data_IF_139194169532
#
_entry.id   IF_139194169532
#
_cell.length_a   1.000
_cell.length_b   1.000
_cell.length_c   1.000
_cell.angle_alpha   90.00
_cell.angle_beta   90.00
_cell.angle_gamma   90.00
#
_symmetry.space_group_name_H-M   'P 1'
#
loop_
_entity.id
_entity.type
_entity.pdbx_description
1 polymer ?
#
# COMPACT_ATOMS: atom_id res chain seq x y z
N UNK A 1 48.82 14.68 13.29
CA UNK A 1 47.07 14.56 13.24
C UNK A 1 46.68 13.55 12.45
N UNK A 2 46.06 12.27 13.06
CA UNK A 2 45.84 11.76 12.16
C UNK A 2 43.79 11.57 11.75
N UNK A 3 43.02 11.89 10.43
CA UNK A 3 41.97 12.01 10.76
C UNK A 3 41.03 11.28 11.47
N UNK A 4 40.13 11.17 12.12
CA UNK A 4 39.45 10.52 13.14
C UNK A 4 38.23 9.49 12.18
N UNK A 5 38.96 8.32 12.04
CA UNK A 5 37.79 7.42 11.45
C UNK A 5 36.48 7.00 12.07
N UNK A 6 35.91 7.67 11.49
CA UNK A 6 34.18 8.16 12.56
C UNK A 6 33.75 6.92 11.57
N UNK A 7 34.44 6.07 10.71
CA UNK A 7 33.58 5.62 9.51
C UNK A 7 33.08 3.87 9.84
N UNK A 8 33.63 2.90 10.64
CA UNK A 8 32.88 2.02 11.14
C UNK A 8 32.00 1.61 11.86
N UNK A 9 32.01 2.92 12.63
CA UNK A 9 30.89 2.59 14.04
C UNK A 9 29.57 3.51 13.32
N UNK A 10 29.62 4.24 12.56
CA UNK A 10 28.92 4.91 11.99
C UNK A 10 27.93 3.66 10.60
N UNK A 11 28.80 2.94 10.34
CA UNK A 11 28.35 1.97 9.41
C UNK A 11 27.70 0.81 9.87
N UNK A 12 28.03 0.21 11.53
CA UNK A 12 27.64 -0.53 12.04
C UNK A 12 26.49 -0.37 12.86
N UNK A 13 25.91 1.68 12.63
CA UNK A 13 24.97 2.01 13.35
C UNK A 13 23.62 1.96 12.29
N UNK A 14 24.41 2.55 10.85
CA UNK A 14 23.07 2.13 9.37
C UNK A 14 22.86 0.72 9.13
N UNK A 15 23.80 -0.56 9.81
CA UNK A 15 23.74 -1.97 9.34
C UNK A 15 22.58 -2.19 10.35
N UNK A 16 22.90 -1.62 12.02
CA UNK A 16 21.69 -1.53 13.38
C UNK A 16 20.15 -1.19 12.80
N UNK A 17 20.55 -0.35 12.06
CA UNK A 17 19.10 0.54 11.39
C UNK A 17 18.34 0.27 10.68
N UNK A 18 19.23 -0.71 9.72
CA UNK A 18 18.77 -1.48 8.08
C UNK A 18 17.62 -2.57 8.76
N UNK A 19 16.42 -2.08 8.02
CA UNK A 19 15.13 -3.64 8.46
C UNK A 19 15.64 -5.04 7.80
N UNK A 20 15.37 -5.84 8.82
CA UNK A 20 15.49 -6.95 8.64
C UNK A 20 14.73 -8.21 7.46
N UNK A 21 15.09 -8.37 6.88
CA UNK A 21 14.64 -9.17 5.87
C UNK A 21 12.87 -9.35 5.86
N UNK A 22 12.44 -9.64 6.97
CA UNK A 22 10.93 -10.06 7.42
C UNK A 22 9.95 -9.15 7.25
N UNK A 23 10.94 -7.81 7.64
CA UNK A 23 10.33 -6.33 7.87
C UNK A 23 9.83 -6.03 6.02
N UNK A 24 11.03 -6.16 5.44
CA UNK A 24 11.48 -5.95 4.10
C UNK A 24 10.43 -6.81 3.08
N UNK A 25 10.19 -7.97 3.41
CA UNK A 25 9.02 -8.77 3.17
C UNK A 25 7.57 -8.16 2.82
N UNK A 26 7.02 -8.14 4.52
CA UNK A 26 6.21 -7.30 4.76
C UNK A 26 5.70 -6.13 4.27
N UNK A 27 7.02 -5.00 3.84
CA UNK A 27 6.79 -3.73 3.11
C UNK A 27 6.25 -4.10 1.74
N UNK A 28 6.97 -4.86 0.98
CA UNK A 28 6.78 -5.50 -0.22
C UNK A 28 5.17 -6.07 -0.31
N UNK A 29 4.49 -6.58 0.43
CA UNK A 29 3.37 -7.33 0.37
C UNK A 29 2.44 -6.51 0.72
N UNK A 30 2.71 -4.77 2.02
CA UNK A 30 1.68 -3.81 2.01
C UNK A 30 1.91 -3.19 0.48
N UNK A 31 2.89 -2.92 -0.41
CA UNK A 31 3.14 -2.38 -1.38
C UNK A 31 2.12 -3.20 -2.20
N UNK A 32 2.06 -4.01 -2.60
CA UNK A 32 1.42 -5.06 -3.49
C UNK A 32 0.05 -5.17 -3.25
N UNK A 33 -0.44 -4.56 -1.77
CA UNK A 33 -1.84 -3.98 -1.12
C UNK A 33 -2.32 -3.24 -2.02
N UNK A 34 -1.51 -1.99 -1.64
CA UNK A 34 -1.80 -0.58 -2.37
C UNK A 34 -1.97 -0.74 -3.59
N UNK A 35 -1.06 -1.37 -3.94
CA UNK A 35 -0.98 -1.48 -5.88
C UNK A 35 -2.46 -1.89 -6.16
N UNK A 36 -2.72 -2.96 -5.86
CA UNK A 36 -4.20 -3.70 -6.34
C UNK A 36 -5.45 -2.80 -5.72
N UNK A 37 -5.34 -2.24 -4.77
CA UNK A 37 -6.54 -0.76 -4.12
C UNK A 37 -6.13 0.42 -4.92
N UNK A 38 -5.46 0.33 -5.49
CA UNK A 38 -5.21 1.62 -6.35
C UNK A 38 -6.01 1.38 -7.64
N UNK A 39 -5.32 0.17 -8.47
CA UNK A 39 -6.04 -0.61 -9.88
C UNK A 39 -7.52 -0.36 -9.53
N UNK A 40 -8.16 -1.29 -8.41
CA UNK A 40 -9.55 -0.97 -8.66
C UNK A 40 -10.04 -0.13 -7.76
N UNK A 41 -9.46 1.44 -7.24
CA UNK A 41 -10.28 2.26 -7.28
C UNK A 41 -10.31 3.27 -8.29
N UNK A 42 -9.22 3.12 -9.25
CA UNK A 42 -9.33 3.50 -10.91
C UNK A 42 -10.26 3.18 -11.30
N UNK A 43 -10.51 1.66 -11.96
CA UNK A 43 -11.22 0.68 -12.60
C UNK A 43 -13.22 1.44 -11.94
N UNK A 44 -13.05 1.66 -10.80
CA UNK A 44 -14.10 1.82 -10.46
C UNK A 44 -14.55 3.59 -10.71
N UNK A 45 -13.51 4.44 -10.58
CA UNK A 45 -13.87 5.60 -10.78
C UNK A 45 -14.33 5.86 -12.07
N UNK A 46 -13.42 4.75 -13.16
CA UNK A 46 -13.64 5.32 -14.43
C UNK A 46 -15.18 4.30 -15.58
N UNK A 47 -16.11 3.43 -14.45
CA UNK A 47 -17.12 2.27 -14.85
C UNK A 47 -17.50 2.50 -13.93
N UNK A 48 -18.18 2.44 -12.54
CA UNK A 48 -18.87 1.96 -11.67
C UNK A 48 -20.22 2.97 -11.94
N UNK A 49 -21.08 2.30 -12.00
CA UNK A 49 -22.08 3.60 -11.50
C UNK A 49 -22.89 2.89 -10.62
N UNK A 50 -23.64 3.84 -8.72
CA UNK A 50 -23.34 4.81 -9.23
C UNK A 50 -21.88 4.90 -9.04
N UNK A 51 -21.58 6.34 -9.58
CA UNK A 51 -20.03 6.69 -9.35
C UNK A 51 -19.79 7.36 -8.25
N UNK A 52 -18.67 7.05 -7.20
CA UNK A 52 -18.68 7.82 -5.95
C UNK A 52 -16.99 8.23 -5.93
N UNK A 53 -17.03 9.39 -4.74
CA UNK A 53 -16.21 10.23 -4.59
C UNK A 53 -14.64 9.01 -3.88
N UNK A 54 -15.36 8.59 -3.00
CA UNK A 54 -14.21 7.18 -2.81
C UNK A 54 -13.52 6.99 -3.48
N UNK A 55 -13.74 6.51 -4.72
CA UNK A 55 -12.89 6.04 -5.53
C UNK A 55 -11.79 6.42 -6.19
N UNK A 56 -11.87 8.07 -6.38
CA UNK A 56 -10.89 8.95 -6.55
C UNK A 56 -9.84 9.29 -5.44
N UNK A 57 -10.44 9.42 -3.67
CA UNK A 57 -9.57 9.59 -3.41
C UNK A 57 -8.81 8.17 -2.70
N UNK A 58 -9.36 6.75 -3.15
CA UNK A 58 -8.71 5.44 -2.73
C UNK A 58 -7.56 5.65 -3.61
N UNK A 59 -7.43 5.75 -4.49
CA UNK A 59 -6.49 6.03 -5.87
C UNK A 59 -5.57 6.53 -4.93
N UNK A 60 -5.54 7.85 -4.58
CA UNK A 60 -4.53 9.14 -4.44
C UNK A 60 -4.45 8.70 -3.35
N UNK A 61 -5.02 7.86 -2.50
CA UNK A 61 -4.07 7.39 -1.23
C UNK A 61 -3.51 6.21 -1.33
N UNK A 62 -3.72 5.28 -1.99
CA UNK A 62 -2.59 4.27 -2.90
C UNK A 62 -1.68 4.99 -3.60
N UNK A 63 -1.90 6.29 -4.24
CA UNK A 63 -0.28 6.38 -5.40
C UNK A 63 0.67 7.06 -3.77
N UNK A 64 -0.25 7.60 -2.87
CA UNK A 64 0.82 8.60 -1.36
C UNK A 64 1.45 7.45 -0.67
N UNK A 65 0.83 6.38 -0.84
CA UNK A 65 1.38 4.93 -0.08
C UNK A 65 2.48 4.32 -0.71
N UNK A 66 2.52 4.08 -2.53
CA UNK A 66 3.45 3.59 -2.76
C UNK A 66 4.81 4.86 -3.34
N UNK A 67 4.43 5.89 -3.34
CA UNK A 67 5.56 6.52 -3.36
C UNK A 67 5.97 6.76 -1.96
N UNK A 68 5.58 6.70 -0.57
CA UNK A 68 6.55 6.59 0.16
C UNK A 68 7.45 4.71 0.41
N UNK A 69 6.68 3.74 0.09
CA UNK A 69 7.25 2.60 -0.29
C UNK A 69 8.50 2.70 -1.05
N UNK A 70 7.94 2.93 -2.27
CA UNK A 70 8.90 2.83 -3.20
C UNK A 70 10.25 2.60 -2.89
N UNK A 71 10.70 3.88 -2.33
CA UNK A 71 12.09 4.23 -1.95
C UNK A 71 12.76 3.42 -1.33
N UNK A 72 11.79 2.64 -0.34
CA UNK A 72 12.32 1.68 0.61
C UNK A 72 12.88 0.34 0.11
N UNK A 73 12.36 0.15 -1.44
CA UNK A 73 12.26 -1.06 -1.74
C UNK A 73 13.05 -1.37 -2.85
N UNK A 74 13.62 -2.87 -3.25
CA UNK A 74 14.70 -2.97 -4.28
C UNK A 74 13.64 -3.56 -5.15
N UNK A 75 14.09 -2.92 -6.82
CA UNK A 75 13.18 -4.19 -7.82
C UNK A 75 13.18 -5.80 -7.62
N UNK A 76 14.59 -6.19 -7.03
CA UNK A 76 14.22 -7.67 -7.05
C UNK A 76 13.50 -8.00 -5.72
N UNK A 77 13.28 -7.14 -4.80
CA UNK A 77 12.74 -7.16 -3.97
C UNK A 77 10.95 -7.25 -3.79
N UNK A 78 10.82 -6.19 -5.24
CA UNK A 78 9.47 -6.24 -5.47
C UNK A 78 9.11 -7.54 -6.15
N UNK A 79 9.75 -7.94 -6.98
CA UNK A 79 9.46 -8.58 -8.10
C UNK A 79 9.53 -10.34 -7.11
N UNK A 80 10.38 -10.46 -6.36
CA UNK A 80 10.15 -11.70 -5.67
C UNK A 80 9.41 -12.04 -4.56
N UNK A 81 8.42 -10.81 -3.89
CA UNK A 81 7.40 -10.95 -3.31
C UNK A 81 6.45 -10.30 -4.09
N UNK A 82 5.89 -9.92 -5.00
CA UNK A 82 4.95 -9.53 -6.21
C UNK A 82 5.05 -10.63 -6.78
N UNK A 83 4.95 -11.83 -6.38
CA UNK A 83 4.93 -13.34 -7.31
C UNK A 83 3.10 -13.44 -7.29
N UNK A 84 3.05 -13.49 -8.98
CA UNK A 84 1.08 -12.95 -8.89
C UNK A 84 0.45 -12.15 -9.62
N UNK A 85 0.94 -11.42 -10.08
CA UNK A 85 0.75 -10.07 -11.08
C UNK A 85 1.76 -9.59 -11.86
N UNK A 86 2.03 -10.30 -12.93
CA UNK A 86 3.11 -9.39 -13.95
C UNK A 86 2.65 -8.53 -14.28
N UNK A 87 3.23 -7.30 -14.88
CA UNK A 87 2.84 -6.25 -15.62
C UNK A 87 1.71 -6.75 -16.76
N UNK A 88 2.05 -7.43 -17.69
CA UNK A 88 1.26 -7.97 -18.57
C UNK A 88 -0.22 -8.95 -18.33
N UNK A 89 0.19 -9.82 -17.10
CA UNK A 89 -1.28 -9.94 -16.44
C UNK A 89 -1.98 -8.90 -16.18
N UNK A 90 -1.74 -7.71 -15.44
CA UNK A 90 -2.38 -6.69 -15.27
C UNK A 90 -3.05 -5.61 -16.78
N UNK A 91 -2.20 -5.86 -17.56
CA UNK A 91 -2.68 -5.35 -18.89
C UNK A 91 -3.54 -5.95 -19.49
N UNK A 92 -3.89 -7.69 -19.18
CA UNK A 92 -4.92 -8.00 -19.95
C UNK A 92 -6.52 -8.28 -19.21
N UNK A 93 -6.02 -8.34 -17.55
CA UNK A 93 -6.49 -7.96 -16.60
C UNK A 93 -7.93 -6.76 -16.84
N UNK A 94 -7.36 -5.46 -16.96
CA UNK A 94 -7.85 -4.38 -17.02
C UNK A 94 -8.99 -4.19 -18.20
N UNK A 95 -9.06 -4.60 -19.66
CA UNK A 95 -9.78 -4.72 -20.73
C UNK A 95 -10.96 -5.51 -20.23
N UNK A 96 -10.64 -6.54 -19.49
CA UNK A 96 -11.61 -7.51 -19.14
C UNK A 96 -12.71 -6.83 -17.39
N UNK A 97 -11.78 -6.21 -17.14
CA UNK A 97 -12.04 -5.61 -15.33
C UNK A 97 -13.26 -4.62 -16.28
N UNK A 98 -12.57 -3.59 -17.19
CA UNK A 98 -13.69 -2.59 -17.46
C UNK A 98 -14.94 -3.15 -17.93
N UNK A 99 -14.89 -4.35 -19.00
CA UNK A 99 -16.01 -4.84 -19.26
C UNK A 99 -17.06 -5.15 -18.27
N UNK A 100 -16.09 -5.83 -17.71
CA UNK A 100 -17.38 -6.45 -16.05
C UNK A 100 -18.27 -5.39 -15.40
N UNK A 101 -17.26 -4.22 -14.72
CA UNK A 101 -17.27 -3.53 -14.06
C UNK A 101 -18.24 -2.78 -14.34
N UNK A 102 -18.71 -2.02 -16.36
CA UNK A 102 -19.20 -1.34 -16.92
C UNK A 102 -20.57 -2.24 -16.96
N UNK A 103 -20.90 -3.46 -16.98
CA UNK A 103 -21.53 -4.27 -16.67
C UNK A 103 -22.38 -4.73 -15.22
N UNK A 104 -21.68 -4.32 -14.27
CA UNK A 104 -21.71 -4.50 -13.06
C UNK A 104 -22.99 -3.89 -12.24
N UNK A 105 -24.01 -4.83 -11.50
CA UNK A 105 -25.16 -4.11 -10.74
C UNK A 105 -24.35 -3.35 -9.68
N UNK A 106 -25.48 -2.48 -8.87
CA UNK A 106 -24.65 -1.72 -7.96
C UNK A 106 -24.35 -2.66 -6.45
N UNK A 107 -25.16 -3.80 -6.88
CA UNK A 107 -24.45 -4.88 -5.43
C UNK A 107 -23.38 -5.05 -5.96
N UNK A 108 -22.70 -5.27 -7.07
CA UNK A 108 -21.29 -5.93 -7.73
C UNK A 108 -20.46 -4.94 -7.35
N UNK A 109 -21.02 -3.74 -7.11
CA UNK A 109 -20.16 -2.64 -7.06
C UNK A 109 -20.06 -2.61 -5.74
N UNK A 110 -21.07 -2.66 -4.57
CA UNK A 110 -20.91 -2.75 -3.23
C UNK A 110 -20.30 -4.21 -2.51
N UNK A 111 -20.27 -5.60 -3.20
CA UNK A 111 -19.04 -6.27 -2.84
C UNK A 111 -17.76 -5.78 -3.14
N UNK A 112 -17.54 -5.55 -4.09
CA UNK A 112 -16.20 -4.84 -4.26
C UNK A 112 -15.68 -3.61 -3.11
N UNK A 113 -16.34 -2.99 -2.86
CA UNK A 113 -16.33 -2.01 -1.99
C UNK A 113 -16.19 -2.79 -0.76
N UNK A 114 -16.62 -3.87 0.00
CA UNK A 114 -16.79 -4.73 1.11
C UNK A 114 -15.64 -5.69 1.29
N UNK A 115 -14.96 -6.13 0.06
CA UNK A 115 -13.70 -6.22 -0.05
C UNK A 115 -12.66 -5.22 -0.26
N UNK A 116 -12.43 -3.59 -0.63
CA UNK A 116 -11.83 -3.30 -0.36
C UNK A 116 -11.65 -2.45 1.44
N UNK A 117 -12.78 -2.61 1.69
CA UNK A 117 -12.62 -2.20 3.29
C UNK A 117 -11.78 -3.59 3.77
N UNK A 118 -12.11 -4.87 3.83
CA UNK A 118 -11.44 -5.55 4.35
C UNK A 118 -9.62 -5.18 3.86
N UNK A 119 -9.31 -5.12 2.56
CA UNK A 119 -8.19 -5.34 2.49
C UNK A 119 -7.48 -3.77 3.10
N UNK A 120 -8.12 -2.82 3.21
CA UNK A 120 -7.90 -1.33 4.09
C UNK A 120 -7.63 -2.10 5.18
N UNK A 121 -8.37 -2.32 6.28
CA UNK A 121 -8.22 -2.67 7.20
C UNK A 121 -7.31 -3.92 7.90
N UNK A 122 -6.66 -4.85 6.39
CA UNK A 122 -5.27 -5.45 6.71
C UNK A 122 -4.07 -4.90 6.59
N UNK A 123 -4.24 -3.65 5.70
CA UNK A 123 -3.26 -2.83 5.46
C UNK A 123 -3.04 -1.95 6.82
N UNK A 124 -3.95 -1.51 7.05
CA UNK A 124 -3.97 -0.91 8.66
C UNK A 124 -3.19 -1.29 9.50
N UNK A 125 -3.83 -2.91 9.87
CA UNK A 125 -3.12 -3.37 11.01
C UNK A 125 -1.76 -3.69 10.44
N UNK A 126 -1.52 -4.11 9.11
CA UNK A 126 0.45 -4.34 8.70
C UNK A 126 1.09 -3.06 9.32
N UNK A 127 0.96 -1.77 8.61
CA UNK A 127 1.57 -0.85 9.00
C UNK A 127 1.52 -0.20 10.60
N UNK A 128 0.22 -0.72 11.10
CA UNK A 128 0.56 -0.20 12.57
C UNK A 128 1.32 -1.46 13.17
N UNK A 129 1.81 -2.80 12.90
CA UNK A 129 2.69 -3.56 13.49
C UNK A 129 3.93 -3.31 13.15
N UNK A 130 4.28 -3.33 12.13
CA UNK A 130 5.71 -2.47 11.56
C UNK A 130 5.83 -1.27 12.06
N UNK A 131 4.76 -0.29 12.22
CA UNK A 131 5.21 0.98 12.72
C UNK A 131 5.74 0.56 14.04
N UNK A 132 5.25 0.10 15.27
CA UNK A 132 5.53 -0.38 16.40
C UNK A 132 7.27 -0.84 16.67
N UNK A 133 6.90 -1.50 15.43
CA UNK A 133 8.93 -2.54 15.60
C UNK A 133 9.93 -1.20 14.67
N UNK A 134 9.70 0.03 14.13
CA UNK A 134 10.55 0.51 13.79
C UNK A 134 10.79 2.01 14.23
N UNK A 135 11.67 2.71 14.57
CA UNK A 135 12.25 3.80 15.60
C UNK A 135 11.68 4.87 14.59
N UNK A 136 10.70 5.86 15.60
CA UNK A 136 10.03 6.80 15.33
C UNK A 136 10.78 8.06 14.71
N UNK A 137 10.73 8.53 13.40
CA UNK A 137 11.51 9.64 13.05
C UNK A 137 12.64 9.10 11.83
N UNK A 138 13.02 7.98 11.82
CA UNK A 138 13.59 7.67 10.69
C UNK A 138 12.46 7.53 9.07
N UNK A 139 13.64 7.73 8.35
CA UNK A 139 12.66 7.72 6.77
C UNK A 139 11.80 6.46 6.99
N UNK A 140 12.10 5.16 7.30
CA UNK A 140 11.08 4.02 7.25
C UNK A 140 10.14 4.34 8.29
N UNK A 141 10.10 4.91 9.45
CA UNK A 141 9.42 5.18 10.08
C UNK A 141 8.25 5.96 10.09
N UNK A 142 8.64 7.22 8.73
CA UNK A 142 7.47 8.04 8.43
C UNK A 142 6.55 6.81 7.19
N UNK A 143 7.61 6.22 6.80
CA UNK A 143 6.58 5.69 5.38
C UNK A 143 5.94 4.57 5.90
N UNK A 144 6.18 4.11 7.26
CA UNK A 144 4.89 3.50 7.91
C UNK A 144 3.77 4.27 8.36
N UNK A 145 4.44 5.58 8.86
CA UNK A 145 3.17 6.49 9.11
C UNK A 145 1.90 6.80 8.22
N UNK A 146 3.23 7.01 6.95
CA UNK A 146 1.90 7.31 5.52
C UNK A 146 1.21 6.36 5.33
N UNK A 147 1.84 5.30 5.14
CA UNK A 147 1.35 3.68 4.70
C UNK A 147 0.04 3.60 5.79
N UNK A 148 0.25 3.83 6.98
CA UNK A 148 -0.76 3.23 7.91
C UNK A 148 -2.06 4.60 7.84
N UNK A 149 -1.86 5.80 8.54
CA UNK A 149 -2.67 7.00 7.77
C UNK A 149 -3.60 6.81 6.21
N UNK A 150 -2.83 6.20 5.13
CA UNK A 150 -3.48 6.35 4.01
C UNK A 150 -4.51 4.80 4.12
N UNK A 151 -4.03 3.92 4.85
CA UNK A 151 -4.81 2.43 4.72
C UNK A 151 -6.08 2.66 5.61
N UNK A 152 -5.98 3.72 7.31
CA UNK A 152 -7.03 4.52 7.84
C UNK A 152 -7.94 5.03 6.72
N UNK A 153 -7.00 6.13 6.05
CA UNK A 153 -8.35 6.64 5.10
C UNK A 153 -8.96 6.12 4.24
N UNK A 154 -8.40 4.85 3.46
CA UNK A 154 -9.26 3.93 2.24
C UNK A 154 -10.17 3.06 3.14
N UNK A 155 -10.02 2.71 4.01
CA UNK A 155 -11.02 2.46 4.57
C UNK A 155 -12.07 3.02 5.18
N UNK A 156 -11.77 4.03 5.75
CA UNK A 156 -12.94 5.50 5.63
C UNK A 156 -13.52 5.69 4.84
N UNK A 157 -13.07 5.94 3.87
CA UNK A 157 -13.46 6.50 2.24
C UNK A 157 -14.47 5.22 1.73
N UNK A 158 -14.20 3.60 1.77
CA UNK A 158 -15.17 2.55 1.27
C UNK A 158 -16.32 2.41 2.12
N UNK A 159 -16.35 2.86 3.51
CA UNK A 159 -17.55 2.99 3.89
C UNK A 159 -17.38 2.21 5.24
N UNK A 160 -15.78 1.86 5.58
CA UNK A 160 -15.56 1.41 7.04
C UNK A 160 -16.07 2.25 8.02
N UNK A 161 -16.93 1.63 9.33
CA UNK A 161 -17.63 2.41 10.46
C UNK A 161 -16.43 3.20 11.18
N UNK A 162 -16.44 4.58 10.97
CA UNK A 162 -15.46 5.26 11.29
C UNK A 162 -15.52 5.48 13.11
N UNK A 163 -15.26 3.95 13.79
CA UNK A 163 -16.27 4.30 15.49
C UNK A 163 -15.62 5.14 15.94
N UNK A 164 -16.63 6.04 16.18
CA UNK A 164 -17.14 7.33 17.29
C UNK A 164 -16.17 6.69 18.64
N UNK A 165 -15.06 7.14 18.57
CA UNK A 165 -14.09 7.50 20.51
C UNK A 165 -13.90 8.94 20.38
#
# INVERSE_FOLDING_TARGET
MEPLRLSPYLEQAAAALAPGPDTLVALARGRRGFAAAGLVSALLEAEAVPARDAFTVGDRLCRTALAALDPLLSKDLINAHGEGTRKRDIDVLIPVAHTELALASPEGVDRIADSMITLAAALEELFTHLGESTAAGTGQGRAMGVCRAAATELWAAYGGDSGSW
#
